data_IF_331148010610
#
_entry.id   IF_331148010610
#
_cell.length_a   1.000
_cell.length_b   1.000
_cell.length_c   1.000
_cell.angle_alpha   90.00
_cell.angle_beta   90.00
_cell.angle_gamma   90.00
#
_symmetry.space_group_name_H-M   'P 1'
#
loop_
_entity.id
_entity.type
_entity.pdbx_description
1 polymer ?
#
# COMPACT_ATOMS: atom_id res chain seq x y z
N UNK A 1 -39.33 -20.64 -15.59
CA UNK A 1 -38.11 -20.68 -14.80
C UNK A 1 -37.64 -19.40 -16.15
N UNK A 2 -36.88 -18.21 -15.53
CA UNK A 2 -36.68 -17.23 -16.48
C UNK A 2 -34.96 -17.98 -16.74
N UNK A 3 -34.67 -17.53 -18.21
CA UNK A 3 -33.49 -17.53 -18.81
C UNK A 3 -32.43 -16.72 -18.65
N UNK A 4 -31.29 -16.95 -18.31
CA UNK A 4 -30.20 -16.03 -18.08
C UNK A 4 -29.85 -15.44 -19.08
N UNK A 5 -29.98 -14.31 -19.83
CA UNK A 5 -29.76 -14.05 -21.03
C UNK A 5 -27.86 -13.30 -20.78
N UNK A 6 -26.78 -14.14 -21.92
CA UNK A 6 -25.97 -13.97 -21.93
C UNK A 6 -25.05 -12.64 -22.01
N UNK A 7 -25.87 -11.80 -22.30
CA UNK A 7 -25.21 -10.37 -22.08
C UNK A 7 -25.19 -10.14 -20.49
N UNK A 8 -25.63 -10.28 -19.51
CA UNK A 8 -25.52 -9.95 -18.40
C UNK A 8 -24.66 -10.73 -17.46
N UNK A 9 -23.83 -11.97 -18.05
CA UNK A 9 -22.53 -12.44 -17.74
C UNK A 9 -21.23 -11.59 -18.36
N UNK A 10 -21.52 -10.90 -19.18
CA UNK A 10 -20.84 -10.05 -19.51
C UNK A 10 -20.07 -8.93 -19.22
N UNK A 11 -20.98 -8.49 -18.67
CA UNK A 11 -20.90 -6.76 -17.86
C UNK A 11 -20.71 -7.51 -16.49
N UNK A 12 -20.56 -8.28 -16.13
CA UNK A 12 -19.88 -8.83 -14.50
C UNK A 12 -18.66 -8.99 -14.43
N UNK A 13 -18.55 -8.79 -15.73
CA UNK A 13 -16.83 -9.72 -15.81
C UNK A 13 -15.67 -8.26 -15.81
N UNK A 14 -16.47 -7.38 -17.00
CA UNK A 14 -16.05 -6.20 -17.38
C UNK A 14 -16.05 -4.72 -16.55
N UNK A 15 -16.81 -5.14 -15.24
CA UNK A 15 -16.79 -3.97 -14.38
C UNK A 15 -16.18 -3.81 -13.25
N UNK A 16 -15.29 -4.64 -12.47
CA UNK A 16 -14.16 -5.09 -11.65
C UNK A 16 -12.83 -5.12 -11.53
N UNK A 17 -12.53 -3.73 -12.02
CA UNK A 17 -10.57 -3.92 -12.33
C UNK A 17 -10.99 -2.76 -11.85
N UNK A 18 -10.80 -2.69 -10.25
CA UNK A 18 -10.58 -1.79 -9.10
C UNK A 18 -9.36 -1.47 -9.26
N UNK A 19 -8.62 -0.74 -9.70
CA UNK A 19 -7.22 0.06 -9.59
C UNK A 19 -6.88 0.73 -8.04
N UNK A 20 -6.45 -0.50 -6.99
CA UNK A 20 -5.94 0.08 -5.70
C UNK A 20 -5.09 1.09 -6.38
N UNK A 21 -5.19 2.58 -5.43
CA UNK A 21 -4.48 3.54 -5.34
C UNK A 21 -3.42 3.46 -4.64
N UNK A 22 -2.08 3.50 -5.42
CA UNK A 22 -0.72 3.35 -4.63
C UNK A 22 -0.82 4.55 -2.95
N UNK A 23 0.29 3.91 -1.96
CA UNK A 23 -0.27 4.56 -1.25
C UNK A 23 0.74 5.50 -0.64
N UNK A 24 0.22 6.74 -0.16
CA UNK A 24 0.61 8.01 -0.67
C UNK A 24 1.76 7.76 0.47
N UNK A 25 3.14 8.03 -0.04
CA UNK A 25 4.36 7.58 0.93
C UNK A 25 4.90 8.99 1.01
N UNK A 26 5.46 9.86 2.05
CA UNK A 26 6.41 10.43 1.89
C UNK A 26 7.98 9.99 2.57
N UNK A 27 8.89 10.17 2.12
CA UNK A 27 10.29 10.20 2.93
C UNK A 27 11.20 10.94 2.64
N UNK A 28 11.77 10.93 3.78
CA UNK A 28 12.85 11.48 4.46
C UNK A 28 14.26 10.68 4.28
N UNK A 29 15.83 11.40 3.89
CA UNK A 29 16.50 10.26 3.58
C UNK A 29 17.69 11.90 4.43
N UNK A 30 18.56 11.40 4.81
CA UNK A 30 19.56 11.91 5.77
C UNK A 30 21.01 11.69 5.25
N UNK A 31 21.26 10.87 4.34
CA UNK A 31 22.65 10.04 3.88
C UNK A 31 22.67 9.00 4.64
N UNK A 32 22.27 8.17 5.72
CA UNK A 32 22.56 7.38 6.33
C UNK A 32 20.95 6.23 6.48
N UNK A 33 20.19 7.03 6.85
CA UNK A 33 18.83 6.32 6.79
C UNK A 33 17.65 6.47 6.09
N UNK A 34 16.64 6.20 5.75
CA UNK A 34 15.76 6.71 4.71
C UNK A 34 14.55 6.03 5.47
N UNK A 35 13.72 6.87 5.80
CA UNK A 35 12.23 6.74 6.06
C UNK A 35 11.02 6.95 5.82
N UNK A 36 10.26 6.04 4.93
CA UNK A 36 8.91 6.32 4.68
C UNK A 36 7.69 5.99 5.59
N UNK A 37 7.20 7.42 5.17
CA UNK A 37 5.69 7.62 6.00
C UNK A 37 4.54 7.38 5.13
N UNK A 38 4.00 6.71 5.94
CA UNK A 38 2.43 6.53 4.73
C UNK A 38 0.94 7.44 5.53
N UNK A 39 1.22 8.05 4.34
CA UNK A 39 0.13 9.47 4.87
C UNK A 39 -1.29 9.26 4.80
N UNK A 40 -1.58 7.88 4.40
CA UNK A 40 -3.03 7.56 4.20
C UNK A 40 -3.32 6.52 5.32
N UNK A 41 -2.52 5.91 6.37
CA UNK A 41 -2.60 5.20 7.15
C UNK A 41 -2.07 6.44 9.04
N UNK A 42 -2.19 7.71 8.87
CA UNK A 42 -2.36 8.50 9.94
C UNK A 42 -1.04 8.90 10.40
N UNK A 43 -0.07 8.31 9.32
CA UNK A 43 1.40 9.39 9.81
C UNK A 43 2.27 8.11 9.77
N UNK A 44 2.05 6.39 9.73
CA UNK A 44 2.67 5.72 10.20
C UNK A 44 3.77 5.20 9.10
N UNK A 45 5.03 4.75 9.84
CA UNK A 45 6.22 4.60 9.63
C UNK A 45 6.32 3.08 8.27
N UNK A 46 6.13 3.24 7.50
CA UNK A 46 5.84 2.05 6.77
C UNK A 46 7.20 1.39 6.05
N UNK A 47 8.15 2.52 6.23
CA UNK A 47 9.70 1.85 5.51
C UNK A 47 10.69 2.79 6.46
N UNK A 48 11.66 1.49 6.66
CA UNK A 48 13.20 2.28 7.08
C UNK A 48 14.10 1.22 6.63
N UNK A 49 15.05 1.72 5.81
CA UNK A 49 16.11 1.50 5.20
C UNK A 49 17.31 2.31 5.35
N UNK A 50 18.73 1.87 4.83
CA UNK A 50 19.71 2.84 5.37
C UNK A 50 19.56 3.62 3.64
N UNK A 51 20.36 4.63 3.69
CA UNK A 51 20.42 5.38 2.51
C UNK A 51 21.84 4.60 1.31
N UNK A 52 20.84 3.88 0.57
CA UNK A 52 21.33 3.48 -0.34
C UNK A 52 20.32 3.25 -1.69
N UNK A 53 20.32 3.12 -2.66
CA UNK A 53 19.62 2.32 -3.51
C UNK A 53 18.80 1.08 -3.69
N UNK A 54 19.33 -0.22 -3.27
CA UNK A 54 18.94 -1.59 -3.13
C UNK A 54 18.79 -1.25 -1.32
N UNK A 55 18.90 -0.70 -0.33
CA UNK A 55 18.53 -1.28 1.27
C UNK A 55 17.05 -1.86 1.12
N UNK A 56 17.09 -2.67 2.00
CA UNK A 56 15.89 -3.41 1.74
C UNK A 56 14.78 -2.68 2.78
N UNK A 57 13.47 -2.57 3.08
CA UNK A 57 12.92 -2.20 3.83
C UNK A 57 12.89 -2.99 5.10
N UNK A 58 13.16 -2.58 6.21
CA UNK A 58 13.11 -3.56 7.63
C UNK A 58 11.98 -3.49 7.89
N UNK A 59 10.83 -2.48 8.20
CA UNK A 59 9.39 -2.91 8.41
C UNK A 59 8.80 -3.71 7.66
N UNK A 60 8.28 -4.82 8.19
CA UNK A 60 7.16 -5.74 7.80
C UNK A 60 6.02 -4.63 7.45
N UNK A 61 5.32 -4.28 6.05
CA UNK A 61 4.35 -4.00 5.97
C UNK A 61 3.37 -4.81 4.81
N UNK A 62 3.82 -5.89 4.97
CA UNK A 62 3.16 -6.86 4.37
C UNK A 62 1.73 -7.25 5.15
N UNK A 63 1.67 -7.13 6.81
CA UNK A 63 1.55 -7.68 7.71
C UNK A 63 0.68 -6.58 8.50
N UNK A 64 -0.78 -5.85 8.02
CA UNK A 64 -1.00 -4.78 9.32
C UNK A 64 -0.64 -4.77 10.70
N UNK A 65 -0.47 -3.89 11.34
CA UNK A 65 -0.49 -3.87 12.82
C UNK A 65 1.28 -4.19 13.14
N UNK A 66 1.80 -4.73 12.47
CA UNK A 66 3.77 -4.58 12.53
C UNK A 66 4.43 -2.78 12.41
N UNK A 67 3.70 -2.17 11.84
CA UNK A 67 3.90 -1.14 11.38
C UNK A 67 4.22 -0.18 12.40
N UNK A 68 5.17 0.77 12.94
CA UNK A 68 5.92 1.75 13.42
C UNK A 68 4.89 2.98 13.34
N UNK A 69 4.13 3.02 14.66
CA UNK A 69 3.37 4.12 14.86
C UNK A 69 3.64 4.88 16.28
N UNK A 70 4.14 6.00 16.52
CA UNK A 70 3.82 6.63 17.75
C UNK A 70 3.10 7.13 18.50
N UNK A 71 2.59 6.41 19.48
CA UNK A 71 1.48 6.88 20.61
C UNK A 71 1.76 7.70 21.55
N UNK A 72 0.84 8.67 22.04
CA UNK A 72 0.94 9.70 22.91
C UNK A 72 -0.57 8.98 23.58
#
# INVERSE_FOLDING_TARGET
MPRLQPAFLAALLCGAIAHAESPRVSRIDNGTVRVGVNLDLGGVITEVARSAPDAPNLINSHDYGRQVQQSY
#
